data_IF_987198172024
#
_entry.id   IF_987198172024
#
_cell.length_a   1.000
_cell.length_b   1.000
_cell.length_c   1.000
_cell.angle_alpha   90.00
_cell.angle_beta   90.00
_cell.angle_gamma   90.00
#
_symmetry.space_group_name_H-M   'P 1'
#
loop_
_entity.id
_entity.type
_entity.pdbx_description
1 polymer ?
#
# COMPACT_ATOMS: atom_id res chain seq x y z
N UNK A 1 -50.95 -18.22 15.71
CA UNK A 1 -49.92 -17.87 16.77
C UNK A 1 -49.19 -18.87 17.20
N UNK A 2 -49.53 -20.11 17.58
CA UNK A 2 -49.05 -21.25 18.58
C UNK A 2 -48.23 -21.81 17.34
N UNK A 3 -48.51 -22.05 15.50
CA UNK A 3 -47.79 -22.54 14.69
C UNK A 3 -46.40 -22.13 14.59
N UNK A 4 -46.58 -20.35 14.38
CA UNK A 4 -45.94 -19.46 14.69
C UNK A 4 -44.31 -19.70 15.56
N UNK A 5 -45.15 -19.84 16.76
CA UNK A 5 -44.35 -19.70 17.95
C UNK A 5 -43.13 -21.19 17.83
N UNK A 6 -43.74 -22.37 17.61
CA UNK A 6 -43.51 -23.58 17.41
C UNK A 6 -42.34 -23.37 16.40
N UNK A 7 -42.37 -22.78 15.50
CA UNK A 7 -41.53 -22.43 13.99
C UNK A 7 -40.46 -21.89 14.72
N UNK A 8 -40.34 -20.95 15.37
CA UNK A 8 -39.49 -19.78 15.67
C UNK A 8 -38.49 -20.79 16.70
N UNK A 9 -38.94 -21.80 17.79
CA UNK A 9 -38.23 -22.43 18.87
C UNK A 9 -37.57 -23.46 18.30
N UNK A 10 -38.62 -24.20 16.88
CA UNK A 10 -37.70 -25.10 16.27
C UNK A 10 -36.48 -24.69 15.83
N UNK A 11 -36.38 -23.57 14.68
CA UNK A 11 -35.36 -22.64 14.07
C UNK A 11 -33.97 -22.54 15.05
N UNK A 12 -34.86 -22.07 16.57
CA UNK A 12 -34.11 -21.51 17.32
C UNK A 12 -32.97 -22.77 17.91
N UNK A 13 -33.73 -23.45 18.31
CA UNK A 13 -33.09 -24.96 19.05
C UNK A 13 -31.88 -25.66 18.01
N UNK A 14 -32.39 -25.46 16.75
CA UNK A 14 -31.79 -26.32 15.58
C UNK A 14 -30.41 -25.05 15.50
N UNK A 15 -30.30 -23.89 15.29
CA UNK A 15 -29.19 -23.04 15.00
C UNK A 15 -27.99 -22.68 16.32
N UNK A 16 -28.62 -22.96 17.77
CA UNK A 16 -28.33 -23.03 18.99
C UNK A 16 -26.98 -24.76 18.43
N UNK A 17 -27.84 -25.48 18.38
CA UNK A 17 -27.35 -26.76 17.85
C UNK A 17 -26.02 -26.76 16.91
N UNK A 18 -26.15 -25.98 15.53
CA UNK A 18 -25.18 -25.95 14.86
C UNK A 18 -24.02 -25.17 15.22
N UNK A 19 -24.74 -23.96 16.14
CA UNK A 19 -23.41 -22.79 16.91
C UNK A 19 -22.42 -23.81 18.00
N UNK A 20 -23.21 -24.67 18.59
CA UNK A 20 -22.18 -25.75 19.74
C UNK A 20 -21.48 -26.65 19.32
N UNK A 21 -22.02 -27.37 17.95
CA UNK A 21 -21.15 -28.28 17.01
C UNK A 21 -20.17 -26.94 16.55
N UNK A 22 -20.25 -26.11 15.62
CA UNK A 22 -18.97 -24.97 15.17
C UNK A 22 -18.00 -24.79 16.43
N UNK A 23 -18.66 -24.51 17.66
CA UNK A 23 -17.49 -24.32 18.55
C UNK A 23 -16.58 -25.61 19.11
N UNK A 24 -17.37 -26.63 18.86
CA UNK A 24 -16.91 -28.23 19.24
C UNK A 24 -15.79 -28.21 18.05
N UNK A 25 -15.96 -28.46 17.13
CA UNK A 25 -15.15 -28.33 15.95
C UNK A 25 -14.07 -27.34 16.25
N UNK A 26 -14.22 -26.08 15.96
CA UNK A 26 -13.05 -24.74 16.38
C UNK A 26 -11.93 -25.45 17.86
N UNK A 27 -12.52 -26.21 18.29
CA UNK A 27 -11.40 -26.09 19.67
C UNK A 27 -10.96 -27.61 19.23
N UNK A 28 -11.32 -28.64 18.48
CA UNK A 28 -10.76 -30.04 18.44
C UNK A 28 -10.21 -30.48 16.90
N UNK A 29 -10.70 -29.66 15.94
CA UNK A 29 -10.17 -29.71 14.28
C UNK A 29 -9.29 -28.84 14.15
N UNK A 30 -8.54 -29.57 13.20
CA UNK A 30 -7.24 -28.47 12.61
C UNK A 30 -6.27 -27.60 13.56
N UNK A 31 -6.08 -28.43 14.93
CA UNK A 31 -5.41 -27.40 15.72
C UNK A 31 -3.76 -27.08 15.91
N UNK A 32 -3.16 -28.15 14.81
CA UNK A 32 -1.83 -27.84 14.63
C UNK A 32 -1.65 -27.04 13.67
N UNK A 33 -0.26 -26.33 12.99
CA UNK A 33 -0.11 -26.54 12.12
C UNK A 33 -0.40 -27.02 10.54
N UNK A 34 0.61 -28.21 11.21
CA UNK A 34 0.37 -29.26 10.16
C UNK A 34 -0.73 -29.70 9.52
N UNK A 35 -1.66 -29.58 10.40
CA UNK A 35 -3.05 -30.07 10.07
C UNK A 35 -3.87 -28.87 9.28
N UNK A 36 -3.12 -27.96 9.09
CA UNK A 36 -3.81 -26.91 8.37
C UNK A 36 -4.38 -26.89 7.09
N UNK A 37 -5.11 -26.40 5.99
CA UNK A 37 -4.76 -26.12 4.74
C UNK A 37 -3.67 -25.52 4.35
N UNK A 38 -3.42 -25.92 3.52
CA UNK A 38 -2.43 -25.77 2.52
C UNK A 38 -1.97 -23.98 2.45
N UNK A 39 -3.10 -23.43 1.93
CA UNK A 39 -3.48 -22.07 1.79
C UNK A 39 -2.83 -21.11 3.54
N UNK A 40 -3.65 -21.55 4.27
CA UNK A 40 -3.28 -21.35 5.71
C UNK A 40 -1.98 -21.56 5.98
N UNK A 41 -1.51 -22.47 6.15
CA UNK A 41 0.02 -23.04 6.02
C UNK A 41 1.24 -21.36 5.81
N UNK A 42 0.72 -21.52 4.08
CA UNK A 42 1.71 -20.27 3.42
C UNK A 42 1.32 -19.05 3.80
N UNK A 43 0.03 -18.66 4.41
CA UNK A 43 -0.34 -17.39 5.07
C UNK A 43 0.20 -17.18 6.08
N UNK A 44 0.65 -18.36 7.18
CA UNK A 44 1.54 -18.63 8.59
C UNK A 44 2.73 -18.58 8.31
N UNK A 45 3.65 -19.21 6.60
CA UNK A 45 4.66 -18.93 6.98
C UNK A 45 4.98 -17.45 6.31
N UNK A 46 4.13 -17.10 5.34
CA UNK A 46 4.91 -15.47 5.09
C UNK A 46 4.55 -14.70 6.25
N UNK A 47 3.70 -14.67 6.89
CA UNK A 47 3.52 -13.74 8.39
C UNK A 47 4.40 -13.82 9.08
N UNK A 48 5.01 -14.99 9.48
CA UNK A 48 6.62 -15.33 10.03
C UNK A 48 7.69 -14.33 9.67
N UNK A 49 7.58 -14.91 8.08
CA UNK A 49 8.90 -14.06 7.55
C UNK A 49 8.72 -12.74 7.54
N UNK A 50 7.38 -12.07 7.57
CA UNK A 50 7.19 -10.39 7.54
C UNK A 50 7.38 -10.61 9.18
N UNK A 51 7.00 -11.05 10.06
CA UNK A 51 7.34 -10.36 11.23
C UNK A 51 9.05 -10.21 12.06
N UNK A 52 10.04 -11.48 11.14
CA UNK A 52 11.21 -11.50 11.72
C UNK A 52 11.51 -10.77 10.92
N UNK A 53 11.67 -10.05 9.71
CA UNK A 53 12.42 -8.85 9.27
C UNK A 53 11.66 -7.34 9.83
N UNK A 54 10.34 -7.60 10.81
CA UNK A 54 10.37 -6.40 11.39
C UNK A 54 10.71 -6.34 12.60
N UNK A 55 11.12 -7.50 12.95
CA UNK A 55 11.84 -7.60 14.74
C UNK A 55 13.31 -7.55 14.39
N UNK A 56 14.30 -7.82 13.28
CA UNK A 56 15.65 -7.72 13.08
C UNK A 56 15.90 -6.48 12.38
N UNK A 57 14.88 -5.86 11.37
CA UNK A 57 14.92 -4.76 10.47
C UNK A 57 14.20 -3.70 10.30
N UNK A 58 13.18 -3.28 11.19
CA UNK A 58 12.17 -2.17 11.35
C UNK A 58 12.99 -0.64 10.86
N UNK A 59 14.11 -0.15 11.03
CA UNK A 59 14.98 0.56 10.62
C UNK A 59 14.91 0.99 8.70
N UNK A 60 14.87 -0.42 8.59
CA UNK A 60 14.92 -0.73 7.05
C UNK A 60 13.62 -0.68 6.36
N UNK A 61 12.72 -0.86 7.34
CA UNK A 61 11.58 -0.88 6.18
C UNK A 61 10.58 0.24 6.71
N UNK A 62 11.06 0.81 8.14
CA UNK A 62 10.26 2.25 7.85
C UNK A 62 11.33 3.30 8.91
N UNK A 63 11.03 2.64 10.25
CA UNK A 63 11.81 3.54 11.17
C UNK A 63 11.84 2.51 12.27
N UNK A 64 12.81 2.85 13.04
CA UNK A 64 13.26 1.78 14.62
C UNK A 64 11.75 1.72 15.54
N UNK A 65 10.72 2.83 15.29
CA UNK A 65 9.86 2.46 16.09
C UNK A 65 8.13 2.02 15.95
N UNK A 66 8.63 1.78 14.22
CA UNK A 66 7.68 1.42 13.75
C UNK A 66 7.37 -0.73 13.36
N UNK A 67 6.69 -0.82 14.50
CA UNK A 67 6.62 -2.29 14.58
C UNK A 67 5.16 -2.70 14.49
N UNK A 68 5.31 -3.09 13.34
CA UNK A 68 3.96 -4.28 12.48
C UNK A 68 3.81 -5.40 13.38
N UNK A 69 4.76 -6.17 13.52
CA UNK A 69 4.31 -7.59 14.18
C UNK A 69 4.19 -7.37 15.93
N UNK A 70 4.09 -6.01 16.27
CA UNK A 70 3.32 -6.28 17.70
C UNK A 70 1.55 -5.74 17.52
N UNK A 71 1.59 -5.07 15.83
CA UNK A 71 0.16 -5.04 16.40
C UNK A 71 -0.84 -6.08 16.00
N UNK A 72 -1.80 -5.68 16.77
CA UNK A 72 -3.28 -7.18 16.26
C UNK A 72 -3.52 -6.84 15.22
N UNK A 73 -3.66 -7.99 15.08
CA UNK A 73 -4.24 -8.22 13.68
C UNK A 73 -5.55 -9.67 13.26
N UNK A 74 -6.19 -9.48 12.31
CA UNK A 74 -7.33 -10.62 12.29
C UNK A 74 -7.27 -11.23 10.76
N UNK A 75 -6.85 -11.99 10.54
CA UNK A 75 -6.79 -13.07 9.24
C UNK A 75 -7.61 -13.59 8.53
N UNK A 76 -8.55 -13.32 7.64
CA UNK A 76 -9.82 -14.03 7.35
C UNK A 76 -9.27 -15.08 6.23
N UNK A 77 -9.81 -16.16 6.16
CA UNK A 77 -9.63 -16.96 5.30
C UNK A 77 -10.90 -16.77 4.12
N UNK A 78 -10.43 -16.06 2.91
CA UNK A 78 -12.03 -16.31 1.76
C UNK A 78 -11.50 -17.19 0.48
N UNK A 79 -12.18 -17.91 -0.05
CA UNK A 79 -12.20 -18.45 -1.61
C UNK A 79 -11.85 -17.48 -2.72
N UNK A 80 -11.86 -16.31 -2.47
CA UNK A 80 -11.44 -15.45 -3.37
C UNK A 80 -11.40 -13.88 -2.47
N UNK A 81 -11.15 -13.18 -3.63
CA UNK A 81 -11.06 -11.61 -3.36
C UNK A 81 -12.67 -11.33 -3.62
N UNK A 82 -12.85 -10.40 -2.57
CA UNK A 82 -14.43 -9.86 -2.11
C UNK A 82 -15.15 -10.84 -1.99
N UNK A 83 -14.73 -12.32 -1.17
CA UNK A 83 -15.44 -13.36 -1.02
C UNK A 83 -17.00 -13.06 0.56
N UNK A 84 -17.69 -13.57 0.36
CA UNK A 84 -18.88 -13.04 1.48
C UNK A 84 -18.78 -14.44 2.42
N UNK A 85 -18.57 -15.56 2.30
CA UNK A 85 -18.25 -16.44 2.61
C UNK A 85 -16.91 -16.73 3.78
N UNK A 86 -16.71 -16.42 4.97
CA UNK A 86 -15.60 -16.88 5.84
C UNK A 86 -14.97 -18.18 5.46
N UNK A 87 -14.22 -18.91 5.12
CA UNK A 87 -13.85 -20.11 6.38
C UNK A 87 -12.92 -20.17 7.20
N UNK A 88 -12.16 -19.79 7.54
CA UNK A 88 -11.47 -19.33 8.82
C UNK A 88 -10.95 -18.34 8.98
N UNK A 89 -10.56 -17.73 9.87
CA UNK A 89 -10.03 -16.94 10.82
C UNK A 89 -9.03 -16.67 11.66
N UNK A 90 -8.03 -15.70 12.01
CA UNK A 90 -6.82 -16.14 12.51
C UNK A 90 -6.63 -14.81 13.40
N UNK A 91 -6.26 -14.91 14.99
CA UNK A 91 -5.96 -13.78 15.07
C UNK A 91 -4.54 -13.64 15.58
N UNK A 92 -3.65 -12.40 15.86
CA UNK A 92 -2.13 -12.23 16.52
C UNK A 92 -2.49 -11.19 17.00
N UNK A 93 -1.94 -10.85 18.73
CA UNK A 93 -1.98 -10.05 19.55
C UNK A 93 -3.07 -9.16 19.64
N UNK A 94 -3.82 -9.94 19.78
CA UNK A 94 -5.66 -9.35 19.86
C UNK A 94 -5.95 -9.90 21.55
N UNK A 95 -5.21 -9.40 22.58
CA UNK A 95 -6.29 -10.03 24.06
C UNK A 95 -7.22 -10.36 24.43
N UNK A 96 -7.97 -9.92 23.53
CA UNK A 96 -9.39 -9.77 24.15
C UNK A 96 -10.08 -11.37 23.40
N UNK A 97 -9.15 -11.85 22.88
CA UNK A 97 -9.80 -13.27 21.82
C UNK A 97 -9.11 -14.43 22.80
N UNK A 98 -8.19 -14.62 23.73
CA UNK A 98 -7.06 -14.85 24.34
C UNK A 98 -8.24 -16.42 25.13
N UNK A 99 -9.21 -15.35 26.25
CA UNK A 99 -9.97 -16.41 26.63
C UNK A 99 -11.78 -16.99 26.33
N UNK A 100 -11.63 -16.85 24.81
CA UNK A 100 -12.85 -16.90 23.69
C UNK A 100 -14.02 -18.00 24.22
N UNK A 101 -14.35 -18.68 24.54
CA UNK A 101 -15.22 -19.93 23.70
C UNK A 101 -15.29 -20.23 22.03
N UNK A 102 -15.15 -19.06 21.46
CA UNK A 102 -14.84 -18.84 20.05
C UNK A 102 -13.69 -19.10 19.45
N UNK A 103 -12.68 -19.17 20.43
CA UNK A 103 -11.13 -18.99 20.07
C UNK A 103 -10.28 -20.42 20.11
N UNK A 104 -9.58 -20.91 19.56
CA UNK A 104 -8.65 -22.23 19.93
C UNK A 104 -7.40 -21.69 19.63
N UNK A 105 -6.63 -21.33 20.75
CA UNK A 105 -4.80 -21.24 19.96
C UNK A 105 -4.72 -22.68 19.37
N UNK A 106 -3.76 -22.26 18.43
CA UNK A 106 -3.27 -23.27 17.16
C UNK A 106 -1.81 -23.86 17.48
N UNK A 107 -1.41 -24.85 17.88
CA UNK A 107 0.23 -25.14 17.40
C UNK A 107 1.54 -24.37 16.19
N UNK A 108 1.48 -23.83 16.52
CA UNK A 108 2.53 -23.22 15.75
C UNK A 108 4.28 -23.16 15.74
N UNK A 109 5.32 -24.39 14.75
CA UNK A 109 6.19 -23.89 15.17
C UNK A 109 6.99 -22.91 15.98
N UNK A 110 7.94 -23.07 17.07
CA UNK A 110 8.56 -22.21 17.39
C UNK A 110 9.61 -21.26 16.79
N UNK A 111 10.10 -22.08 15.95
CA UNK A 111 10.78 -21.06 14.40
C UNK A 111 9.88 -20.70 13.47
N UNK A 112 8.83 -19.77 14.00
CA UNK A 112 7.67 -18.90 13.12
C UNK A 112 8.25 -18.04 13.63
N UNK A 113 8.43 -17.88 15.13
CA UNK A 113 8.76 -16.58 16.10
C UNK A 113 7.24 -15.48 16.06
N UNK A 114 6.44 -16.31 15.63
CA UNK A 114 4.46 -15.64 16.24
C UNK A 114 4.19 -15.78 17.11
N UNK A 115 3.40 -14.71 18.03
CA UNK A 115 2.91 -14.28 18.67
C UNK A 115 1.94 -15.58 18.78
N UNK A 116 1.44 -15.81 19.71
CA UNK A 116 0.25 -16.87 19.80
C UNK A 116 -1.07 -16.70 19.30
N UNK A 117 -1.13 -17.85 17.96
CA UNK A 117 -2.07 -17.34 16.73
C UNK A 117 -3.78 -18.26 17.55
N UNK A 118 -4.97 -17.66 17.52
CA UNK A 118 -5.94 -17.99 17.89
C UNK A 118 -6.50 -18.34 16.44
N UNK A 119 -6.96 -19.38 16.53
CA UNK A 119 -8.36 -19.41 15.38
C UNK A 119 -9.55 -19.16 16.07
N UNK A 120 -10.24 -18.04 15.18
CA UNK A 120 -11.78 -17.74 15.45
C UNK A 120 -13.25 -18.56 14.85
N UNK A 121 -13.44 -19.56 15.96
CA UNK A 121 -15.39 -19.56 15.03
C UNK A 121 -15.34 -19.17 14.01
N UNK A 122 -16.05 -19.98 13.03
CA UNK A 122 -17.67 -19.08 12.25
C UNK A 122 -18.50 -18.08 12.76
N UNK A 123 -18.38 -18.55 13.84
CA UNK A 123 -20.12 -17.84 14.33
C UNK A 123 -19.41 -16.45 15.57
N UNK A 124 -18.10 -16.41 16.09
CA UNK A 124 -17.69 -15.48 16.71
C UNK A 124 -18.30 -13.93 16.41
N UNK A 125 -19.29 -13.35 17.27
CA UNK A 125 -20.05 -12.45 16.86
C UNK A 125 -19.05 -11.37 16.56
N UNK A 126 -18.02 -11.22 17.73
CA UNK A 126 -16.79 -9.88 17.00
C UNK A 126 -16.45 -9.79 15.62
N UNK A 127 -16.56 -10.65 15.21
CA UNK A 127 -16.18 -10.83 13.79
C UNK A 127 -16.86 -11.21 12.53
N UNK A 128 -18.31 -10.91 13.14
CA UNK A 128 -19.09 -11.53 12.10
C UNK A 128 -19.12 -10.21 10.57
N UNK A 129 -19.01 -9.08 11.00
CA UNK A 129 -19.22 -8.36 9.71
C UNK A 129 -18.07 -8.57 8.83
N UNK A 130 -16.97 -9.45 8.59
CA UNK A 130 -16.22 -9.69 7.92
C UNK A 130 -16.52 -10.57 6.81
N UNK A 131 -17.64 -10.87 7.10
CA UNK A 131 -18.47 -11.93 6.21
C UNK A 131 -18.93 -10.91 5.08
N UNK A 132 -18.82 -9.16 5.26
CA UNK A 132 -19.17 -8.51 4.29
C UNK A 132 -18.66 -8.54 2.68
N UNK A 133 -18.59 -8.31 1.69
CA UNK A 133 -17.78 -7.91 0.23
C UNK A 133 -16.72 -6.94 1.05
N UNK A 134 -15.40 -7.37 1.06
CA UNK A 134 -14.33 -6.38 1.37
C UNK A 134 -13.34 -7.24 1.30
N UNK A 135 -12.07 -6.94 0.97
CA UNK A 135 -10.67 -7.48 1.59
C UNK A 135 -10.46 -7.18 2.65
N UNK A 136 -10.15 -5.75 3.31
CA UNK A 136 -9.45 -5.90 4.52
C UNK A 136 -10.29 -4.23 5.15
N UNK A 137 -9.79 -4.12 6.02
CA UNK A 137 -10.50 -2.78 6.87
C UNK A 137 -10.19 -3.26 8.43
N UNK A 138 -10.94 -2.33 9.40
CA UNK A 138 -10.48 -2.13 10.92
C UNK A 138 -11.98 -2.74 11.64
N UNK A 139 -11.64 -3.31 12.59
CA UNK A 139 -12.72 -3.28 13.06
C UNK A 139 -12.63 -3.50 14.74
N UNK A 140 -13.22 -3.28 15.58
CA UNK A 140 -13.93 -2.68 17.27
C UNK A 140 -13.76 -3.77 17.79
N UNK A 141 -13.04 -4.61 19.01
CA UNK A 141 -13.12 -5.69 19.74
C UNK A 141 -12.45 -4.57 21.55
N UNK A 142 -13.36 -4.71 22.24
CA UNK A 142 -13.97 -3.57 23.69
C UNK A 142 -12.65 -2.42 23.43
N UNK A 143 -12.80 -1.79 22.49
CA UNK A 143 -12.43 -0.20 22.03
C UNK A 143 -10.91 -0.67 21.93
N UNK A 144 -10.33 -1.42 21.31
CA UNK A 144 -9.67 -1.86 20.58
C UNK A 144 -9.57 -1.92 19.20
N UNK A 145 -9.29 -0.80 18.40
CA UNK A 145 -9.14 -0.95 17.06
C UNK A 145 -8.02 -2.23 16.31
N UNK A 146 -8.63 -3.38 15.27
CA UNK A 146 -7.91 -4.45 14.63
C UNK A 146 -8.20 -4.08 13.59
N UNK A 147 -6.84 -4.06 12.88
CA UNK A 147 -7.08 -4.15 11.10
C UNK A 147 -6.84 -5.75 11.04
N UNK A 148 -8.21 -5.78 10.04
CA UNK A 148 -8.39 -6.74 9.40
C UNK A 148 -8.01 -7.53 7.99
N UNK A 149 -7.36 -8.38 7.42
CA UNK A 149 -7.50 -8.90 5.82
C UNK A 149 -7.77 -10.32 5.44
N UNK A 150 -8.28 -9.86 4.31
CA UNK A 150 -8.68 -11.44 3.41
C UNK A 150 -7.68 -11.56 2.87
N UNK A 151 -7.28 -13.28 2.90
CA UNK A 151 -6.61 -13.62 2.41
C UNK A 151 -7.02 -15.20 1.47
N UNK A 152 -7.03 -15.46 0.08
CA UNK A 152 -7.31 -16.28 -0.80
C UNK A 152 -5.67 -17.07 -1.43
N UNK A 153 -6.35 -18.27 -2.22
CA UNK A 153 -5.17 -18.96 -2.78
C UNK A 153 -4.45 -18.45 -3.69
N UNK A 154 -5.01 -17.57 -4.67
CA UNK A 154 -4.03 -16.79 -5.42
C UNK A 154 -3.32 -15.98 -5.04
N UNK A 155 -3.23 -15.12 -4.46
CA UNK A 155 -2.06 -14.29 -3.64
C UNK A 155 -0.92 -14.68 -3.40
N UNK A 156 -0.92 -16.44 -2.99
CA UNK A 156 0.01 -17.10 -3.09
C UNK A 156 0.61 -17.48 -4.08
N UNK A 157 -0.05 -18.52 -5.17
CA UNK A 157 0.14 -18.74 -5.89
C UNK A 157 0.33 -18.65 -7.45
N UNK A 158 -0.69 -17.63 -7.75
CA UNK A 158 -0.61 -16.56 -8.83
C UNK A 158 -0.91 -15.08 -8.83
N UNK A 159 -0.53 -14.60 -7.53
CA UNK A 159 -0.73 -12.96 -7.43
C UNK A 159 -1.07 -11.77 -8.55
N UNK A 160 -2.10 -11.19 -8.84
CA UNK A 160 -2.06 -10.29 -9.52
C UNK A 160 -0.78 -8.99 -8.83
N UNK A 161 -0.34 -8.26 -9.91
CA UNK A 161 0.54 -7.42 -9.52
C UNK A 161 0.88 -6.74 -8.12
N UNK A 162 1.15 -6.25 -7.00
CA UNK A 162 1.04 -5.73 -6.31
C UNK A 162 -0.03 -6.42 -4.83
N UNK A 163 -0.81 -7.52 -5.60
CA UNK A 163 -1.58 -8.40 -4.47
C UNK A 163 -1.36 -9.87 -4.31
N UNK A 164 0.03 -9.51 -4.09
CA UNK A 164 0.76 -10.76 -3.06
C UNK A 164 0.18 -10.27 -2.04
N UNK A 165 0.22 -11.53 -0.98
CA UNK A 165 -0.07 -11.35 0.32
C UNK A 165 0.72 -10.55 1.20
N UNK A 166 1.81 -10.53 0.96
CA UNK A 166 2.53 -9.92 1.78
C UNK A 166 2.44 -8.11 0.76
N UNK A 167 2.48 -8.02 0.36
CA UNK A 167 2.93 -6.52 -0.55
C UNK A 167 1.21 -5.37 0.12
N UNK A 168 0.00 -6.69 -0.26
CA UNK A 168 -1.29 -6.05 0.39
C UNK A 168 -0.99 -6.41 2.02
N UNK A 169 -1.08 -6.83 2.31
CA UNK A 169 -0.90 -6.96 4.01
C UNK A 169 -0.37 -5.61 4.45
N UNK A 170 1.22 -5.78 4.15
CA UNK A 170 1.51 -4.07 4.28
C UNK A 170 1.06 -3.08 3.97
N UNK A 171 0.65 -2.88 2.66
CA UNK A 171 -0.12 -1.44 2.31
C UNK A 171 -0.87 -1.23 3.07
N UNK A 172 -1.69 -1.90 3.04
CA UNK A 172 -2.84 -1.80 3.99
C UNK A 172 -3.36 -1.43 5.27
N UNK A 173 -2.12 -2.46 6.08
CA UNK A 173 -1.86 -2.21 7.47
C UNK A 173 -1.21 -0.97 7.86
N UNK A 174 0.06 -0.46 6.91
CA UNK A 174 0.67 0.76 6.69
C UNK A 174 -0.50 2.00 6.93
N UNK A 175 -1.62 1.94 6.34
CA UNK A 175 -2.61 2.97 6.53
C UNK A 175 -3.47 2.60 7.88
N UNK A 176 -3.57 1.36 8.16
CA UNK A 176 -4.84 1.26 9.13
C UNK A 176 -3.50 1.91 10.57
N UNK A 177 -2.24 1.39 10.64
CA UNK A 177 -1.44 1.84 12.13
C UNK A 177 -0.80 2.66 11.87
N UNK A 178 0.08 3.33 10.87
CA UNK A 178 1.01 4.43 10.83
C UNK A 178 0.01 5.47 10.08
N UNK A 179 -0.48 5.84 9.06
CA UNK A 179 -1.20 6.56 8.71
C UNK A 179 -2.61 6.94 9.01
N UNK A 180 -2.84 6.64 9.99
CA UNK A 180 -4.14 6.50 10.60
C UNK A 180 -4.65 7.72 10.77
N UNK A 181 -3.46 8.69 11.32
CA UNK A 181 -3.89 10.55 11.64
C UNK A 181 -3.58 11.24 10.45
N UNK A 182 -3.01 10.70 9.48
CA UNK A 182 -2.57 11.65 8.43
C UNK A 182 -3.98 12.04 7.38
N UNK A 183 -3.82 13.44 7.27
CA UNK A 183 -4.72 14.19 6.82
C UNK A 183 -4.51 14.46 5.03
N UNK A 184 -3.26 14.32 4.61
CA UNK A 184 -3.56 13.99 3.26
C UNK A 184 -4.31 13.81 2.34
N UNK A 185 -5.31 12.97 2.71
CA UNK A 185 -6.23 12.33 1.95
C UNK A 185 -8.06 13.20 2.16
N UNK A 186 -7.40 13.98 3.34
CA UNK A 186 -8.75 14.76 4.45
C UNK A 186 -9.43 15.47 3.16
N UNK A 187 -10.90 15.37 3.05
CA UNK A 187 -12.08 16.05 2.45
C UNK A 187 -11.44 16.15 0.69
N UNK A 188 -11.01 15.00 0.35
CA UNK A 188 -10.89 15.23 -0.87
C UNK A 188 -9.78 15.99 -1.49
N UNK A 189 -9.04 16.06 -1.03
CA UNK A 189 -7.59 17.24 -0.92
C UNK A 189 -6.83 16.34 -1.80
N UNK A 190 -6.70 15.22 -2.36
CA UNK A 190 -6.29 13.98 -3.88
C UNK A 190 -7.02 14.48 -4.86
N UNK A 191 -8.04 14.95 -5.01
CA UNK A 191 -8.91 15.65 -6.27
C UNK A 191 -8.68 16.49 -6.93
N UNK A 192 -7.83 16.58 -7.70
CA UNK A 192 -7.89 17.92 -8.76
C UNK A 192 -9.00 17.61 -9.94
N UNK A 193 -9.27 19.17 -9.85
CA UNK A 193 -10.32 19.61 -10.13
C UNK A 193 -9.89 20.40 -11.77
N UNK A 194 -10.53 19.88 -13.11
CA UNK A 194 -10.07 20.85 -14.11
C UNK A 194 -8.53 20.03 -14.32
N UNK A 195 -7.71 18.77 -14.63
CA UNK A 195 -6.67 18.29 -14.73
C UNK A 195 -6.06 18.99 -15.63
N UNK A 196 -4.74 19.72 -16.00
CA UNK A 196 -4.13 20.48 -17.35
C UNK A 196 -4.04 19.52 -18.25
N UNK A 197 -4.87 18.80 -19.45
CA UNK A 197 -4.70 17.97 -20.29
C UNK A 197 -3.87 19.08 -21.25
N UNK A 198 -2.65 19.36 -21.49
CA UNK A 198 -2.18 19.86 -22.44
C UNK A 198 -0.61 19.62 -22.89
N UNK A 199 0.07 19.42 -24.11
CA UNK A 199 1.31 18.96 -24.23
C UNK A 199 2.49 19.76 -23.07
N UNK A 200 2.43 21.21 -22.27
CA UNK A 200 3.42 21.41 -21.29
C UNK A 200 3.36 20.93 -19.78
N UNK A 201 1.89 20.52 -19.59
CA UNK A 201 1.74 19.74 -18.20
C UNK A 201 2.46 18.19 -19.01
N UNK A 202 2.14 17.52 -19.80
CA UNK A 202 2.71 16.40 -19.88
C UNK A 202 4.30 16.45 -20.44
N UNK A 203 4.93 17.22 -20.96
CA UNK A 203 6.59 17.63 -21.28
C UNK A 203 7.04 17.50 -19.64
N UNK A 204 6.57 18.35 -19.22
CA UNK A 204 7.05 18.58 -17.84
C UNK A 204 6.90 17.19 -16.31
N UNK A 205 6.01 16.16 -16.72
CA UNK A 205 5.97 15.46 -16.36
C UNK A 205 6.91 14.92 -17.14
N UNK A 206 7.14 14.39 -17.96
CA UNK A 206 8.03 13.39 -18.60
C UNK A 206 9.54 14.24 -18.49
N UNK A 207 9.75 15.32 -17.99
CA UNK A 207 11.08 15.70 -17.58
C UNK A 207 11.16 15.50 -16.02
N UNK A 208 10.30 15.43 -15.33
CA UNK A 208 10.59 14.44 -13.67
C UNK A 208 10.54 13.00 -13.93
N UNK A 209 9.90 12.88 -14.83
CA UNK A 209 10.17 11.21 -15.08
C UNK A 209 11.77 10.55 -15.72
N UNK A 210 12.27 11.44 -16.37
CA UNK A 210 14.15 11.45 -16.69
C UNK A 210 14.64 11.77 -15.72
N UNK A 211 14.07 12.65 -14.86
CA UNK A 211 14.75 13.05 -13.72
C UNK A 211 15.06 11.39 -12.39
N UNK A 212 13.78 11.18 -12.55
CA UNK A 212 13.74 9.97 -11.61
C UNK A 212 14.27 9.20 -12.14
N UNK A 213 14.09 9.25 -13.17
CA UNK A 213 15.24 7.56 -13.76
C UNK A 213 16.51 7.65 -13.52
N UNK A 214 17.01 9.09 -13.69
CA UNK A 214 18.35 9.18 -13.35
C UNK A 214 19.05 9.05 -11.71
N UNK A 215 18.11 9.14 -11.21
CA UNK A 215 18.05 9.22 -9.51
C UNK A 215 18.37 7.65 -9.18
N UNK A 216 17.06 6.95 -9.34
CA UNK A 216 17.43 5.49 -9.30
C UNK A 216 18.20 4.68 -9.97
N UNK A 217 18.54 5.11 -10.87
CA UNK A 217 19.83 4.26 -11.22
C UNK A 217 21.43 5.07 -10.97
N UNK A 218 21.18 5.55 -9.96
CA UNK A 218 22.35 6.61 -9.20
C UNK A 218 22.48 6.05 -7.73
N UNK A 219 23.86 5.53 -7.53
CA UNK A 219 24.13 5.24 -6.01
C UNK A 219 24.95 6.73 -5.37
N UNK A 220 25.25 7.36 -5.87
CA UNK A 220 26.17 8.41 -5.27
C UNK A 220 24.86 9.48 -4.65
N UNK A 221 25.20 9.68 -3.38
CA UNK A 221 24.50 10.03 -2.71
C UNK A 221 24.32 12.12 -3.18
N UNK A 222 25.29 12.36 -3.50
CA UNK A 222 24.95 13.58 -4.15
C UNK A 222 24.76 14.16 -5.35
N UNK A 223 25.11 13.09 -6.41
CA UNK A 223 24.61 12.90 -7.81
C UNK A 223 22.83 13.26 -7.53
N UNK A 224 22.30 11.93 -6.36
CA UNK A 224 21.03 12.24 -6.06
C UNK A 224 20.25 13.32 -5.66
N UNK A 225 20.99 14.09 -5.08
CA UNK A 225 20.84 15.19 -3.99
C UNK A 225 20.91 16.05 -4.98
N UNK A 226 21.38 16.45 -6.07
CA UNK A 226 21.47 16.84 -7.30
C UNK A 226 20.88 16.55 -8.36
N UNK A 227 19.71 15.29 -8.52
CA UNK A 227 18.79 15.08 -9.36
C UNK A 227 17.35 15.60 -8.96
N UNK A 228 17.72 15.11 -7.39
CA UNK A 228 16.17 15.58 -6.58
C UNK A 228 16.28 17.29 -6.62
N UNK A 229 17.06 18.09 -6.48
CA UNK A 229 16.82 19.50 -6.15
C UNK A 229 16.63 20.11 -7.94
N UNK A 230 16.95 19.59 -9.08
CA UNK A 230 16.35 19.62 -10.10
C UNK A 230 14.74 19.41 -10.71
N UNK A 231 14.67 17.78 -9.87
CA UNK A 231 13.34 17.88 -10.03
C UNK A 231 12.48 18.54 -9.44
N UNK A 232 12.61 18.85 -8.51
CA UNK A 232 11.90 19.65 -6.96
C UNK A 232 11.92 21.07 -8.08
N UNK A 233 12.87 22.33 -8.78
CA UNK A 233 12.58 22.92 -9.27
C UNK A 233 11.53 22.65 -10.49
N UNK A 234 11.13 21.49 -11.37
CA UNK A 234 10.94 21.03 -12.43
C UNK A 234 9.54 21.11 -11.55
N UNK A 235 8.80 20.83 -10.72
CA UNK A 235 7.42 19.60 -10.02
C UNK A 235 7.32 21.38 -9.51
N UNK A 236 8.00 22.13 -8.54
CA UNK A 236 7.44 23.52 -8.33
C UNK A 236 7.19 24.65 -9.70
N UNK A 237 8.08 24.74 -10.90
CA UNK A 237 7.34 25.24 -11.90
C UNK A 237 6.11 24.92 -12.44
N UNK A 238 5.82 23.47 -12.21
CA UNK A 238 4.90 22.94 -12.76
C UNK A 238 3.52 23.27 -12.17
N UNK A 239 3.94 23.67 -10.84
CA UNK A 239 2.38 23.98 -10.14
C UNK A 239 2.01 25.26 -9.65
N UNK A 240 3.64 26.05 -10.31
CA UNK A 240 3.37 27.81 -10.22
C UNK A 240 1.69 28.13 -11.38
N UNK A 241 2.68 27.11 -12.75
CA UNK A 241 1.59 27.00 -13.60
C UNK A 241 0.24 26.39 -13.73
N UNK A 242 -0.02 25.42 -12.92
CA UNK A 242 -1.43 24.88 -11.89
C UNK A 242 -1.47 24.43 -11.05
N UNK A 243 -1.88 25.61 -10.09
CA UNK A 243 -1.71 25.00 -8.92
C UNK A 243 -2.33 24.12 -8.45
N UNK A 244 -3.73 23.75 -9.20
CA UNK A 244 -4.53 22.28 -8.70
C UNK A 244 -3.78 20.92 -8.48
N UNK A 245 -2.44 20.72 -9.37
CA UNK A 245 -2.43 20.36 -9.08
C UNK A 245 -1.04 19.78 -8.14
N UNK A 246 -0.93 20.35 -6.84
CA UNK A 246 -0.86 20.38 -5.81
C UNK A 246 -1.10 19.37 -4.98
N UNK A 247 -2.72 18.98 -5.32
CA UNK A 247 -3.38 17.43 -4.85
C UNK A 247 -2.17 16.49 -5.09
N UNK A 248 -1.88 16.18 -6.19
CA UNK A 248 -0.69 15.13 -6.80
C UNK A 248 0.38 14.87 -5.35
N UNK A 249 1.01 15.64 -5.00
CA UNK A 249 1.58 15.44 -3.65
C UNK A 249 1.24 14.87 -2.41
N UNK A 250 -0.38 14.97 -2.39
CA UNK A 250 -1.00 14.23 -1.35
C UNK A 250 -1.64 12.71 -1.15
N UNK A 251 -1.91 12.25 -2.67
CA UNK A 251 -1.50 11.10 -3.35
C UNK A 251 -0.42 10.43 -2.88
N UNK A 252 0.47 11.20 -3.56
CA UNK A 252 2.39 10.91 -3.33
C UNK A 252 2.82 10.38 -1.86
N UNK A 253 2.40 10.87 -0.72
CA UNK A 253 2.43 11.01 0.38
C UNK A 253 1.70 9.87 1.00
N UNK A 254 0.63 9.74 0.93
CA UNK A 254 -0.29 8.73 1.17
C UNK A 254 0.15 7.09 0.70
N UNK A 255 -0.19 7.09 -0.67
CA UNK A 255 -0.41 5.87 -1.66
C UNK A 255 1.36 5.20 -1.71
N UNK A 256 2.24 6.63 -2.12
CA UNK A 256 3.33 6.69 -2.00
C UNK A 256 4.43 5.55 -0.78
N UNK A 257 3.83 6.45 0.51
CA UNK A 257 4.75 5.94 1.78
C UNK A 257 3.81 4.21 1.77
N UNK A 258 2.80 3.74 1.49
CA UNK A 258 2.47 2.38 1.77
C UNK A 258 3.33 1.73 0.66
N UNK A 259 3.47 2.31 -0.82
CA UNK A 259 4.00 1.77 -1.68
C UNK A 259 5.35 1.62 -1.70
N UNK A 260 6.00 2.56 -0.96
CA UNK A 260 7.34 2.51 -0.63
C UNK A 260 7.55 1.33 1.08
N UNK A 261 7.00 1.01 1.31
CA UNK A 261 6.80 0.01 2.53
C UNK A 261 7.12 -1.43 1.70
N UNK A 262 6.08 -1.67 0.91
CA UNK A 262 6.59 -2.50 0.08
C UNK A 262 7.60 -3.14 -0.70
N UNK A 263 8.22 -2.15 -1.14
CA UNK A 263 9.09 -2.26 -1.82
C UNK A 263 10.70 -2.33 -1.10
N UNK A 264 10.63 -2.18 0.04
CA UNK A 264 11.43 -2.24 1.40
C UNK A 264 11.45 -3.75 1.64
N UNK A 265 10.33 -4.22 2.20
CA UNK A 265 9.98 -5.36 2.21
C UNK A 265 10.88 -6.61 1.30
N UNK A 266 10.11 -6.34 0.33
CA UNK A 266 10.33 -7.29 -1.23
C UNK A 266 11.72 -7.60 -1.61
N UNK A 267 12.55 -5.98 -1.30
CA UNK A 267 13.83 -5.93 -1.14
C UNK A 267 14.73 -6.91 0.09
N UNK A 268 14.34 -6.86 1.06
CA UNK A 268 14.32 -7.43 2.19
C UNK A 268 14.09 -9.18 2.38
N UNK A 269 13.45 -9.46 1.36
CA UNK A 269 12.56 -10.33 1.28
C UNK A 269 13.18 -11.52 -0.03
N UNK A 270 14.02 -10.85 -0.79
CA UNK A 270 14.65 -11.08 -1.65
C UNK A 270 13.60 -10.78 -2.95
N UNK A 271 12.72 -10.17 -3.15
CA UNK A 271 11.57 -10.46 -3.75
C UNK A 271 11.86 -9.98 -4.78
N UNK A 272 11.16 -9.32 -6.03
CA UNK A 272 10.81 -8.99 -7.46
C UNK A 272 10.20 -7.50 -7.45
N UNK A 273 9.57 -7.42 -6.51
CA UNK A 273 8.56 -6.12 -6.56
C UNK A 273 9.74 -4.63 -6.39
N UNK A 274 9.56 -3.42 -7.89
CA UNK A 274 10.17 -2.36 -7.07
C UNK A 274 9.15 -1.49 -7.52
N UNK A 275 9.89 -0.21 -7.94
CA UNK A 275 8.64 0.83 -8.77
C UNK A 275 8.39 0.27 -10.15
N UNK A 276 7.48 0.84 -10.64
CA UNK A 276 6.92 0.53 -12.01
C UNK A 276 7.36 -1.40 -12.38
N UNK A 277 6.51 -1.80 -11.32
CA UNK A 277 6.73 -3.34 -11.11
C UNK A 277 5.90 -4.12 -12.58
N UNK A 278 6.58 -5.17 -13.34
CA UNK A 278 6.04 -6.13 -14.00
C UNK A 278 6.28 -7.44 -13.91
N UNK A 279 5.37 -8.42 -13.92
CA UNK A 279 5.12 -9.86 -14.15
C UNK A 279 6.47 -10.54 -14.42
N UNK A 280 7.75 -10.39 -15.62
CA UNK A 280 8.41 -10.78 -16.30
C UNK A 280 9.71 -9.86 -16.32
N UNK A 281 10.46 -10.66 -16.37
CA UNK A 281 12.18 -10.21 -16.29
C UNK A 281 12.31 -9.00 -17.57
N UNK A 282 12.51 -7.57 -17.11
CA UNK A 282 13.37 -7.32 -16.28
C UNK A 282 12.84 -6.89 -14.49
N UNK A 283 11.63 -7.09 -14.45
CA UNK A 283 10.88 -7.33 -13.21
C UNK A 283 10.09 -5.88 -13.05
N UNK A 284 10.71 -4.86 -13.76
CA UNK A 284 10.49 -3.03 -13.78
C UNK A 284 10.38 -2.29 -15.15
N UNK A 285 9.82 -1.39 -15.13
CA UNK A 285 10.05 -0.43 -16.53
C UNK A 285 10.32 1.12 -15.85
N UNK A 286 11.21 1.56 -16.46
CA UNK A 286 11.57 3.34 -15.78
C UNK A 286 10.65 3.77 -16.36
N UNK A 287 10.54 4.70 -15.85
CA UNK A 287 9.52 6.00 -15.76
C UNK A 287 8.91 6.78 -16.89
N UNK A 288 10.26 7.16 -17.74
CA UNK A 288 10.14 6.87 -19.30
C UNK A 288 9.88 5.79 -20.58
N UNK A 289 9.92 4.63 -19.64
CA UNK A 289 9.38 3.72 -20.57
C UNK A 289 8.17 3.48 -20.57
N UNK A 290 7.43 3.87 -19.31
CA UNK A 290 6.08 3.83 -19.17
C UNK A 290 5.68 5.19 -19.96
N UNK A 291 6.22 6.09 -19.85
CA UNK A 291 5.36 7.12 -20.42
C UNK A 291 5.70 6.95 -22.00
N UNK A 292 6.73 6.58 -22.42
CA UNK A 292 6.82 5.99 -23.83
C UNK A 292 5.96 4.83 -24.73
N UNK A 293 5.38 4.19 -23.80
CA UNK A 293 4.40 2.88 -24.48
C UNK A 293 3.44 3.60 -24.30
N UNK A 294 2.80 4.57 -23.75
CA UNK A 294 1.56 5.22 -23.04
C UNK A 294 1.38 6.33 -24.14
N UNK A 295 2.55 6.90 -24.63
CA UNK A 295 2.25 7.80 -25.98
C UNK A 295 2.78 7.14 -27.10
N UNK A 296 2.78 5.57 -27.51
CA UNK A 296 3.19 4.63 -28.11
C UNK A 296 1.75 4.12 -28.43
N UNK A 297 0.67 4.25 -27.57
CA UNK A 297 -0.37 3.59 -27.45
C UNK A 297 -0.38 1.95 -27.42
N UNK A 298 0.70 1.68 -26.78
CA UNK A 298 1.06 0.33 -26.35
C UNK A 298 0.76 0.27 -24.94
N UNK A 299 0.41 0.42 -24.12
CA UNK A 299 0.02 0.83 -22.60
C UNK A 299 -1.40 1.34 -22.30
N UNK A 300 -1.50 1.40 -21.15
CA UNK A 300 -2.52 2.35 -20.22
C UNK A 300 -2.74 3.60 -21.13
N UNK A 301 -4.31 4.03 -20.98
CA UNK A 301 -4.06 5.24 -21.51
C UNK A 301 -3.55 6.32 -20.41
N UNK A 302 -3.53 7.63 -20.90
CA UNK A 302 -2.87 8.98 -20.50
C UNK A 302 -3.43 9.45 -18.76
N UNK A 303 -4.92 8.49 -18.42
CA UNK A 303 -5.23 8.59 -16.99
C UNK A 303 -4.01 7.78 -16.14
N UNK A 304 -2.93 6.74 -16.49
CA UNK A 304 -2.56 6.16 -15.92
C UNK A 304 -1.39 7.38 -15.22
N UNK A 305 -0.85 8.19 -16.07
CA UNK A 305 0.56 9.12 -15.74
C UNK A 305 -0.47 10.36 -14.66
N UNK A 306 -1.94 10.35 -15.36
CA UNK A 306 -2.57 11.35 -14.37
C UNK A 306 -2.78 11.23 -12.91
N UNK A 307 -2.96 9.60 -12.53
CA UNK A 307 -3.41 8.90 -11.05
C UNK A 307 -2.22 7.82 -10.68
N UNK A 308 -2.57 6.72 -11.47
CA UNK A 308 -1.85 5.77 -10.98
C UNK A 308 -0.26 5.91 -11.02
N UNK A 309 0.30 7.09 -11.32
CA UNK A 309 1.85 7.08 -11.31
C UNK A 309 2.13 7.86 -10.12
N UNK A 310 1.46 8.55 -9.50
CA UNK A 310 1.31 8.74 -7.94
C UNK A 310 1.83 8.29 -6.65
N UNK A 311 1.44 6.43 -7.04
CA UNK A 311 1.94 5.41 -6.27
C UNK A 311 3.57 4.92 -6.08
N UNK A 312 4.04 5.37 -7.09
CA UNK A 312 5.20 5.00 -7.95
C UNK A 312 6.21 6.26 -8.05
N UNK A 313 5.73 7.38 -8.28
CA UNK A 313 6.44 8.76 -8.21
C UNK A 313 6.82 8.95 -6.58
N UNK A 314 6.00 8.95 -5.58
CA UNK A 314 5.71 8.84 -4.68
C UNK A 314 6.90 8.40 -3.45
N UNK A 315 7.34 6.48 -4.03
CA UNK A 315 7.39 5.99 -3.69
C UNK A 315 9.00 6.33 -3.92
N UNK A 316 9.26 6.55 -4.89
CA UNK A 316 10.61 6.72 -6.01
C UNK A 316 11.27 7.92 -5.23
N UNK A 317 10.57 8.52 -5.08
CA UNK A 317 11.26 10.02 -4.02
C UNK A 317 11.42 9.21 -2.84
N UNK A 318 11.10 8.77 -1.98
CA UNK A 318 10.82 8.00 -0.62
C UNK A 318 12.59 7.47 -0.71
N UNK A 319 12.64 6.49 -1.70
CA UNK A 319 13.24 5.80 -2.07
C UNK A 319 14.82 6.48 -2.19
N UNK A 320 14.52 7.49 -2.96
CA UNK A 320 15.52 8.28 -2.84
C UNK A 320 16.47 9.26 -2.55
N UNK A 321 15.26 9.80 -1.48
CA UNK A 321 15.55 11.17 -0.17
C UNK A 321 16.76 9.82 0.71
N UNK A 322 15.83 8.44 0.94
CA UNK A 322 17.08 7.47 1.70
C UNK A 322 17.70 7.19 0.95
N UNK A 323 18.55 6.96 0.10
CA UNK A 323 19.81 6.90 -0.76
C UNK A 323 20.56 8.53 -0.73
N UNK A 324 20.20 9.38 -0.38
CA UNK A 324 20.53 10.73 -0.26
C UNK A 324 20.96 11.15 0.78
N UNK A 325 20.64 10.37 1.99
CA UNK A 325 20.31 10.66 3.26
C UNK A 325 19.75 11.82 4.06
N UNK A 326 18.37 11.83 3.12
CA UNK A 326 17.84 13.37 3.54
C UNK A 326 16.47 12.78 4.63
N UNK A 327 16.21 13.41 5.86
CA UNK A 327 15.64 13.03 6.77
C UNK A 327 14.75 13.43 6.49
N UNK A 328 14.09 12.73 6.16
CA UNK A 328 12.06 12.65 5.36
C UNK A 328 11.21 11.87 6.44
N UNK A 329 11.90 10.66 6.93
CA UNK A 329 10.78 9.92 7.70
C UNK A 329 9.78 10.29 8.45
N UNK A 330 10.66 11.28 9.27
CA UNK A 330 9.88 12.30 10.57
C UNK A 330 8.99 13.20 10.09
N UNK A 331 9.25 13.93 8.92
CA UNK A 331 9.07 15.07 8.23
C UNK A 331 7.45 14.69 7.80
N UNK A 332 7.39 13.58 6.66
CA UNK A 332 6.26 13.01 6.47
C UNK A 332 5.00 12.98 7.30
N UNK A 333 5.25 12.03 8.40
CA UNK A 333 4.39 11.73 9.86
C UNK A 333 3.71 12.69 9.90
N UNK A 334 2.53 12.82 10.16
CA UNK A 334 1.22 13.42 10.47
C UNK A 334 1.21 12.99 12.06
N UNK A 335 0.58 13.99 12.93
CA UNK A 335 -0.23 13.22 13.86
C UNK A 335 -1.18 14.59 14.56
N UNK A 336 -2.02 13.68 15.44
CA UNK A 336 -2.63 14.62 16.11
C UNK A 336 -2.14 16.47 16.80
N UNK A 337 -0.93 16.96 16.57
CA UNK A 337 -0.40 18.00 16.80
C UNK A 337 0.53 18.28 16.44
N UNK A 338 1.24 17.83 15.13
CA UNK A 338 1.37 18.25 14.09
C UNK A 338 1.17 17.37 12.84
N UNK A 339 1.33 18.63 11.66
CA UNK A 339 1.15 18.38 10.21
C UNK A 339 2.93 18.20 9.64
N UNK A 340 2.60 16.84 8.98
CA UNK A 340 3.88 16.65 8.29
C UNK A 340 3.72 17.50 6.84
N UNK A 341 4.75 16.63 6.08
CA UNK A 341 5.34 17.08 4.86
C UNK A 341 4.74 16.45 3.81
N UNK A 342 4.44 16.59 2.92
CA UNK A 342 4.74 15.81 1.54
C UNK A 342 5.90 15.76 1.14
N UNK A 343 6.15 14.82 0.08
CA UNK A 343 7.90 14.21 -0.54
C UNK A 343 8.08 15.61 -0.91
N UNK A 344 7.41 16.44 -1.68
CA UNK A 344 7.74 17.83 -2.51
C UNK A 344 7.99 19.22 -1.67
N UNK A 345 6.97 19.17 -0.51
CA UNK A 345 7.50 19.81 0.58
C UNK A 345 8.34 19.57 1.58
N UNK A 346 9.07 18.40 1.89
CA UNK A 346 10.19 18.50 2.28
C UNK A 346 11.44 18.65 1.51
N UNK A 347 11.68 18.64 0.12
CA UNK A 347 12.40 18.38 -0.83
C UNK A 347 12.64 20.26 -0.76
N UNK A 348 11.48 21.37 -0.73
CA UNK A 348 11.27 22.39 -0.72
C UNK A 348 12.35 23.27 0.27
N UNK A 349 12.04 22.43 1.68
CA UNK A 349 12.57 23.38 2.63
C UNK A 349 14.05 22.80 2.61
N UNK A 350 14.47 21.43 2.33
CA UNK A 350 15.74 20.89 2.62
C UNK A 350 16.76 21.69 1.94
N UNK A 351 16.46 21.52 0.02
CA UNK A 351 16.68 22.66 -0.75
C UNK A 351 16.89 24.04 -0.63
N UNK A 352 15.94 24.59 -0.14
CA UNK A 352 15.70 26.10 0.68
C UNK A 352 15.19 26.77 -0.62
N UNK A 353 14.27 26.17 -1.43
CA UNK A 353 13.54 26.48 -2.67
C UNK A 353 12.85 27.72 -2.46
N UNK A 354 12.66 29.09 -2.50
CA UNK A 354 12.35 30.61 -2.63
C UNK A 354 11.37 31.13 -3.45
N UNK A 355 12.18 30.58 -4.46
CA UNK A 355 11.85 30.96 -5.83
C UNK A 355 12.34 30.28 -6.94
N UNK A 356 12.04 30.39 -8.34
CA UNK A 356 11.93 29.81 -9.69
C UNK A 356 13.18 30.34 -10.44
N UNK A 357 14.43 30.32 -10.44
CA UNK A 357 15.04 30.65 -11.60
C UNK A 357 14.50 29.98 -12.85
N UNK A 358 14.29 31.19 -13.58
CA UNK A 358 13.56 30.68 -15.31
C UNK A 358 14.90 29.80 -15.72
N UNK A 359 16.23 30.96 -15.77
CA UNK A 359 16.78 30.16 -16.25
C UNK A 359 17.77 28.98 -15.80
N UNK A 360 17.39 28.77 -14.77
CA UNK A 360 17.41 26.93 -14.04
C UNK A 360 16.60 25.83 -15.11
N UNK A 361 15.47 26.98 -14.94
CA UNK A 361 14.43 25.72 -15.96
C UNK A 361 14.65 25.00 -17.29
N UNK A 362 15.47 26.60 -18.09
CA UNK A 362 15.58 26.78 -19.01
C UNK A 362 16.81 25.71 -19.43
N UNK A 363 17.84 25.93 -18.42
CA UNK A 363 19.20 24.47 -18.24
C UNK A 363 18.72 23.40 -18.69
N UNK A 364 17.52 23.50 -17.32
CA UNK A 364 17.43 21.67 -17.45
C UNK A 364 16.15 21.23 -18.09
N UNK A 365 15.87 22.03 -19.38
CA UNK A 365 14.84 21.93 -20.52
C UNK A 365 15.59 21.08 -21.38
N UNK A 366 17.12 22.21 -21.49
CA UNK A 366 17.84 22.35 -22.74
C UNK A 366 18.73 20.46 -22.39
N UNK A 367 18.83 20.28 -20.90
CA UNK A 367 19.76 18.88 -20.72
C UNK A 367 18.91 18.32 -20.89
N UNK A 368 17.90 18.18 -20.37
CA UNK A 368 16.53 16.89 -20.60
C UNK A 368 15.75 16.64 -22.20
N UNK A 369 16.24 17.10 -23.61
CA UNK A 369 15.44 17.65 -24.40
C UNK A 369 14.13 17.68 -24.49
N UNK A 370 14.21 18.52 -23.89
CA UNK A 370 12.16 19.33 -23.97
C UNK A 370 11.45 19.29 -25.11
N UNK A 371 12.36 19.44 -26.33
CA UNK A 371 11.64 19.53 -27.54
C UNK A 371 10.64 18.53 -27.91
N UNK A 372 11.53 16.85 -28.03
CA UNK A 372 10.66 15.90 -27.91
C UNK A 372 10.07 15.52 -26.98
N UNK A 373 10.16 16.10 -25.65
CA UNK A 373 8.77 15.81 -24.47
C UNK A 373 7.43 16.73 -25.08
N UNK A 374 7.95 17.85 -25.50
CA UNK A 374 6.40 18.56 -25.83
C UNK A 374 5.89 18.34 -27.22
N UNK A 375 6.70 17.12 -28.37
CA UNK A 375 6.04 16.60 -29.06
C UNK A 375 5.59 15.10 -28.78
N UNK A 376 5.81 14.74 -27.66
CA UNK A 376 5.25 13.22 -27.44
C UNK A 376 4.33 13.91 -25.93
N UNK A 377 4.55 15.27 -26.17
CA UNK A 377 2.95 15.39 -24.90
C UNK A 377 1.92 15.84 -25.52
N UNK A 378 1.78 16.53 -26.65
CA UNK A 378 1.05 16.70 -28.06
C UNK A 378 0.58 15.21 -28.37
N UNK A 379 0.98 14.19 -28.70
CA UNK A 379 0.51 12.96 -28.55
C UNK A 379 -0.38 12.66 -27.79
N UNK A 380 -0.37 12.55 -26.58
CA UNK A 380 -1.07 12.42 -25.18
C UNK A 380 -2.19 13.09 -25.32
N UNK A 381 -2.14 14.18 -25.49
CA UNK A 381 -3.03 15.42 -25.82
C UNK A 381 -4.36 15.00 -26.43
N UNK A 382 -3.94 14.44 -27.79
CA UNK A 382 -4.91 13.80 -28.84
C UNK A 382 -5.25 12.39 -28.06
N UNK A 383 -4.59 11.29 -27.76
CA UNK A 383 -5.30 10.32 -27.25
C UNK A 383 -6.06 10.76 -26.24
N UNK A 384 -5.77 11.81 -25.20
CA UNK A 384 -6.92 12.34 -24.00
C UNK A 384 -8.09 12.66 -24.72
N UNK A 385 -7.72 13.14 -26.16
CA UNK A 385 -8.95 13.91 -26.58
C UNK A 385 -9.95 12.91 -27.10
N UNK A 386 -9.22 11.93 -27.86
CA UNK A 386 -10.09 10.51 -28.15
C UNK A 386 -11.01 9.64 -27.83
N UNK A 387 -10.73 9.50 -25.88
CA UNK A 387 -11.57 9.07 -25.08
C UNK A 387 -12.25 9.11 -24.43
N UNK A 388 -12.59 10.51 -24.60
CA UNK A 388 -13.41 12.18 -23.84
C UNK A 388 -14.65 11.45 -24.63
#
# INVERSE_FOLDING_TARGET
MKKLVKVILISLVVFVGILLVSIMLNKNYHTKFESLNETDQSMLRELSTIYNHFEESSDKLWNEDYHFEKKPLILIRSNKSNGFIRKEAYAMNVKQIENSIFAKEIEVPKSFHLPKVYRLNHFDLRTISTWAPGNFGTLNINNTEIFHLKYYPKMFSDPDLYFDFSSFLLHESFHAYKQKKWTYDANDAEYIPDYPINKENYALMGLEFKLLDKAMMNNNSETIKQVLYDWTLVRNYRYTKWPQLIGETKTEAIEGSARYLEYRYSQLAGGNLRVLAKKQEPYHVTFMQAFDFIVSGQAESPRFLERSMRYETGSALELMMDKANIPWKEAIEDSSTKLGKTQYEILIEYFKINDISENKIKEIKEDYDYETLLEQGEKLVKISSEMG
#
